data_IF_508255103767
#
_entry.id   IF_508255103767
#
_cell.length_a   1.000
_cell.length_b   1.000
_cell.length_c   1.000
_cell.angle_alpha   90.00
_cell.angle_beta   90.00
_cell.angle_gamma   90.00
#
_symmetry.space_group_name_H-M   'P 1'
#
loop_
_entity.id
_entity.type
_entity.pdbx_description
1 polymer ?
#
# COMPACT_ATOMS: atom_id res chain seq x y z
N UNK A 1 -9.90 -14.92 35.98
CA UNK A 1 -8.43 -14.93 35.75
C UNK A 1 -8.33 -15.48 34.47
N UNK A 2 -7.93 -14.47 33.41
CA UNK A 2 -7.59 -14.70 31.79
C UNK A 2 -5.83 -15.35 32.04
N UNK A 3 -5.99 -16.48 31.55
CA UNK A 3 -4.86 -17.24 30.68
C UNK A 3 -3.83 -16.05 30.37
N UNK A 4 -2.87 -15.87 31.03
CA UNK A 4 -1.45 -14.83 30.25
C UNK A 4 -0.93 -15.07 29.32
N UNK A 5 -1.13 -16.41 28.84
CA UNK A 5 -0.47 -16.76 27.29
C UNK A 5 -1.25 -17.34 26.24
N UNK A 6 -2.46 -16.36 25.83
CA UNK A 6 -3.27 -16.70 24.22
C UNK A 6 -2.84 -15.53 23.48
N UNK A 7 -1.55 -16.13 22.52
CA UNK A 7 -1.16 -15.46 21.42
C UNK A 7 -2.28 -14.64 20.91
N UNK A 8 -2.18 -13.64 20.36
CA UNK A 8 -3.32 -12.45 20.10
C UNK A 8 -3.68 -12.76 18.44
N UNK A 9 -4.99 -12.74 18.17
CA UNK A 9 -6.06 -13.03 17.37
C UNK A 9 -5.48 -12.44 16.19
N UNK A 10 -4.80 -13.09 15.35
CA UNK A 10 -4.51 -12.16 13.82
C UNK A 10 -5.51 -12.65 12.31
N UNK A 11 -5.41 -11.58 11.49
CA UNK A 11 -5.45 -12.18 10.36
C UNK A 11 -4.95 -13.44 9.62
N UNK A 12 -5.19 -14.61 9.01
CA UNK A 12 -4.87 -15.66 8.98
C UNK A 12 -3.67 -15.37 8.47
N UNK A 13 -3.71 -14.29 7.00
CA UNK A 13 -2.55 -14.28 5.90
C UNK A 13 -1.03 -13.89 6.77
N UNK A 14 -1.48 -13.19 7.70
CA UNK A 14 -0.25 -12.75 8.17
C UNK A 14 0.52 -13.67 9.33
N UNK A 15 0.25 -14.83 9.95
CA UNK A 15 0.65 -16.29 10.38
C UNK A 15 2.23 -16.81 8.97
N UNK A 16 1.80 -16.62 8.21
CA UNK A 16 2.95 -16.90 7.14
C UNK A 16 4.79 -16.95 7.33
N UNK A 17 4.74 -15.49 8.49
CA UNK A 17 6.55 -15.22 8.80
C UNK A 17 6.29 -14.29 10.25
N UNK A 18 7.31 -13.85 10.61
CA UNK A 18 7.57 -13.05 11.76
C UNK A 18 7.29 -11.55 10.81
N UNK A 19 7.71 -11.19 10.14
CA UNK A 19 7.69 -10.37 8.99
C UNK A 19 6.11 -10.03 8.30
N UNK A 20 5.87 -10.71 8.51
CA UNK A 20 4.23 -10.61 8.27
C UNK A 20 3.54 -10.79 9.38
N UNK A 21 3.85 -10.67 10.35
CA UNK A 21 2.88 -10.53 11.87
C UNK A 21 3.50 -9.25 12.07
N UNK A 22 4.33 -9.01 12.10
CA UNK A 22 5.02 -7.48 12.43
C UNK A 22 4.40 -6.23 11.72
N UNK A 23 4.34 -6.44 10.25
CA UNK A 23 3.62 -5.33 9.75
C UNK A 23 2.26 -5.99 9.83
N UNK A 24 1.38 -6.76 9.91
CA UNK A 24 -0.06 -6.98 10.37
C UNK A 24 -0.80 -6.03 11.46
N UNK A 25 0.76 -6.33 12.46
CA UNK A 25 0.51 -5.78 14.07
C UNK A 25 0.73 -3.74 14.14
N UNK A 26 1.67 -3.70 13.10
CA UNK A 26 2.01 -2.03 12.87
C UNK A 26 1.92 -1.41 11.77
N UNK A 27 1.28 -1.78 10.74
CA UNK A 27 1.16 -1.08 9.56
C UNK A 27 0.18 -1.17 9.23
N UNK A 28 -0.38 -2.24 8.58
CA UNK A 28 -1.41 -2.69 7.85
C UNK A 28 -3.24 -1.74 8.45
N UNK A 29 -3.50 -1.63 7.47
CA UNK A 29 -4.95 -0.92 8.03
C UNK A 29 -4.72 -0.02 8.95
N UNK A 30 -3.70 0.84 9.00
CA UNK A 30 -3.06 1.86 9.82
C UNK A 30 -3.28 3.22 8.75
N UNK A 31 -4.28 4.12 8.88
CA UNK A 31 -4.32 5.31 7.80
C UNK A 31 -3.36 6.40 7.69
N UNK A 32 -2.67 5.82 6.51
CA UNK A 32 -2.04 6.53 5.38
C UNK A 32 -2.06 7.92 5.22
N UNK A 33 -1.21 9.04 5.52
CA UNK A 33 -1.56 10.10 5.26
C UNK A 33 -0.27 11.31 4.48
N UNK A 34 1.09 10.51 4.35
CA UNK A 34 1.83 11.02 4.55
C UNK A 34 2.55 10.28 3.01
N UNK A 35 2.47 12.24 1.96
CA UNK A 35 2.97 11.37 0.57
C UNK A 35 3.95 10.45 0.44
N UNK A 36 5.09 10.59 0.95
CA UNK A 36 5.91 9.70 0.70
C UNK A 36 5.44 8.20 1.34
N UNK A 37 5.35 7.64 2.17
CA UNK A 37 4.66 6.86 2.76
C UNK A 37 3.14 6.17 1.45
N UNK A 38 3.01 6.99 1.39
CA UNK A 38 1.76 6.65 0.23
C UNK A 38 2.70 6.08 -1.24
N UNK A 39 3.37 6.41 -1.42
CA UNK A 39 4.43 6.81 -3.01
C UNK A 39 5.13 5.06 -2.59
N UNK A 40 5.68 5.00 -1.57
CA UNK A 40 5.82 3.82 -0.95
C UNK A 40 4.93 2.43 -1.05
N UNK A 41 3.99 2.73 -0.84
CA UNK A 41 2.92 1.72 -0.70
C UNK A 41 2.28 1.51 -2.59
N UNK A 42 2.17 2.40 -2.71
CA UNK A 42 2.02 2.14 -4.29
C UNK A 42 2.77 1.21 -4.89
N UNK A 43 3.80 2.04 -5.22
CA UNK A 43 5.53 0.88 -5.46
C UNK A 43 5.24 -0.46 -5.24
N UNK A 44 4.95 -0.36 -3.74
CA UNK A 44 5.12 -1.93 -3.51
C UNK A 44 4.10 -3.12 -3.41
N UNK A 45 3.03 -2.38 -3.60
CA UNK A 45 1.81 -3.17 -4.14
C UNK A 45 1.33 -3.51 -5.73
N UNK A 46 2.28 -2.26 -6.63
CA UNK A 46 2.94 -2.68 -8.09
C UNK A 46 3.42 -3.24 -8.18
N UNK A 47 4.63 -3.87 -6.95
CA UNK A 47 5.34 -4.76 -8.02
C UNK A 47 5.54 -6.35 -7.07
N UNK A 48 4.29 -5.81 -6.30
CA UNK A 48 3.36 -7.39 -5.84
C UNK A 48 3.01 -8.23 -6.70
N UNK A 49 2.38 -7.59 -7.41
CA UNK A 49 1.42 -8.02 -8.70
C UNK A 49 2.39 -9.68 -9.19
N UNK A 50 1.61 -10.61 -8.95
CA UNK A 50 2.02 -12.31 -9.37
C UNK A 50 3.08 -12.77 -8.52
N UNK A 51 3.20 -11.73 -7.06
CA UNK A 51 4.50 -12.39 -6.36
C UNK A 51 3.34 -12.49 -5.00
N UNK A 52 3.87 -13.44 -3.84
CA UNK A 52 3.77 -13.05 -2.15
C UNK A 52 4.09 -12.46 -1.57
N UNK A 53 3.32 -11.45 -0.69
CA UNK A 53 3.36 -10.11 0.28
C UNK A 53 4.70 -10.14 0.77
N UNK A 54 5.21 -11.62 1.70
CA UNK A 54 6.63 -11.87 1.99
C UNK A 54 7.22 -11.57 1.52
N UNK A 55 7.66 -11.86 -0.04
CA UNK A 55 8.29 -11.63 -1.03
C UNK A 55 9.01 -9.85 -1.25
N UNK A 56 8.18 -9.22 -1.35
CA UNK A 56 7.90 -7.84 -1.47
C UNK A 56 8.24 -7.44 0.31
N UNK A 57 7.82 -7.52 1.11
CA UNK A 57 8.48 -7.28 2.83
C UNK A 57 10.10 -7.16 2.91
N UNK A 58 10.17 -8.49 2.50
CA UNK A 58 11.61 -8.82 2.78
C UNK A 58 12.46 -7.97 1.91
N UNK A 59 12.33 -7.48 0.63
CA UNK A 59 12.98 -6.86 -0.60
C UNK A 59 12.56 -4.89 -0.22
N UNK A 60 11.53 -4.87 0.97
CA UNK A 60 11.38 -3.37 1.04
C UNK A 60 12.74 -1.85 1.49
N UNK A 61 13.64 -2.93 2.43
CA UNK A 61 14.50 -2.16 2.48
C UNK A 61 15.50 -1.74 0.93
N UNK A 62 15.45 -2.55 0.35
CA UNK A 62 16.17 -2.67 -1.19
C UNK A 62 15.51 -1.77 -1.85
N UNK A 63 13.96 -1.74 -1.86
CA UNK A 63 13.09 -0.94 -2.90
C UNK A 63 13.09 0.97 -1.94
N UNK A 64 13.53 0.89 -0.13
CA UNK A 64 14.14 2.16 0.18
C UNK A 64 15.24 2.86 -0.69
N UNK A 65 16.55 1.59 -0.38
CA UNK A 65 17.71 2.49 -0.91
C UNK A 65 17.28 2.30 -2.68
N UNK A 66 17.02 1.52 -3.53
CA UNK A 66 16.68 1.48 -4.84
C UNK A 66 16.19 3.16 -5.34
N UNK A 67 15.26 3.23 -4.57
CA UNK A 67 14.04 4.55 -5.08
C UNK A 67 14.50 5.59 -4.17
N UNK A 68 15.49 6.15 -3.17
CA UNK A 68 15.71 7.09 -2.97
C UNK A 68 15.03 7.49 -1.38
N UNK A 69 14.80 6.34 -0.66
CA UNK A 69 13.93 6.54 0.24
C UNK A 69 12.15 7.17 -0.40
N UNK A 70 11.59 6.68 -1.29
CA UNK A 70 10.76 6.91 -2.24
C UNK A 70 10.47 8.63 -1.73
N UNK A 71 11.68 9.27 -2.36
CA UNK A 71 11.53 10.77 -2.54
C UNK A 71 11.19 11.03 -4.03
N UNK A 72 9.52 11.31 -4.45
CA UNK A 72 9.56 11.54 -5.94
C UNK A 72 10.06 12.62 -6.51
N UNK A 73 10.75 13.81 -6.07
CA UNK A 73 11.36 14.37 -7.09
C UNK A 73 12.64 14.10 -7.55
N UNK A 74 13.32 12.77 -6.49
CA UNK A 74 14.39 12.23 -6.80
C UNK A 74 14.78 11.12 -8.08
N UNK A 75 13.17 10.22 -7.23
CA UNK A 75 12.73 8.98 -8.32
C UNK A 75 12.46 9.78 -9.96
N UNK A 76 11.75 11.05 -10.03
CA UNK A 76 11.10 11.40 -11.34
C UNK A 76 12.39 11.47 -12.28
N UNK A 77 13.44 11.50 -11.96
CA UNK A 77 14.75 11.56 -12.81
C UNK A 77 15.68 10.97 -13.12
N UNK A 78 14.78 9.36 -12.57
CA UNK A 78 16.19 8.33 -12.53
C UNK A 78 15.65 8.26 -14.34
N UNK A 79 16.91 8.18 -15.57
CA UNK A 79 17.08 7.79 -16.59
C UNK A 79 17.01 6.49 -17.16
N UNK A 80 17.69 5.68 -18.36
CA UNK A 80 17.13 4.82 -18.68
C UNK A 80 18.71 3.94 -17.73
N UNK A 81 19.59 4.86 -18.06
CA UNK A 81 20.46 3.86 -17.24
C UNK A 81 20.77 3.36 -15.90
N UNK A 82 20.22 4.33 -14.98
CA UNK A 82 19.83 4.31 -13.88
C UNK A 82 18.87 2.84 -13.81
N UNK A 83 17.39 3.28 -14.39
CA UNK A 83 16.67 2.01 -14.79
C UNK A 83 17.51 0.77 -14.92
N UNK A 84 18.06 0.66 -15.89
CA UNK A 84 19.16 -0.37 -16.35
C UNK A 84 19.90 -1.59 -15.02
N UNK A 85 20.81 -0.38 -14.39
CA UNK A 85 21.19 -1.09 -12.86
C UNK A 85 20.31 -1.50 -11.92
N UNK A 86 19.09 -1.01 -11.91
CA UNK A 86 18.05 -1.13 -11.25
C UNK A 86 17.42 -3.05 -11.31
N UNK A 87 17.61 -3.10 -12.83
CA UNK A 87 16.94 -4.56 -13.53
C UNK A 87 17.93 -5.33 -13.26
N UNK A 88 19.09 -5.01 -13.00
CA UNK A 88 20.36 -6.15 -12.44
C UNK A 88 20.46 -6.50 -10.86
N UNK A 89 19.45 -5.51 -10.39
CA UNK A 89 19.83 -5.01 -8.64
C UNK A 89 19.06 -6.33 -8.00
N UNK A 90 19.61 -7.30 -7.27
CA UNK A 90 18.72 -8.61 -6.77
C UNK A 90 17.96 -8.36 -5.47
N UNK A 91 18.36 -6.88 -4.73
CA UNK A 91 17.45 -6.23 -3.77
C UNK A 91 16.41 -5.82 -4.03
N UNK A 92 15.69 -5.59 -5.30
CA UNK A 92 14.32 -5.48 -5.62
C UNK A 92 13.98 -6.52 -6.96
N UNK A 93 13.08 -6.54 -6.97
CA UNK A 93 12.08 -7.66 -8.13
C UNK A 93 12.40 -7.08 -9.60
N UNK A 94 13.48 -7.54 -9.83
CA UNK A 94 13.80 -7.38 -11.28
C UNK A 94 13.13 -7.47 -12.60
N UNK A 95 12.26 -6.72 -12.83
CA UNK A 95 11.12 -6.65 -13.88
C UNK A 95 11.02 -5.13 -14.07
N UNK A 96 11.48 -5.12 -15.77
CA UNK A 96 11.61 -3.82 -15.86
C UNK A 96 10.39 -2.89 -16.41
N UNK A 97 9.14 -3.34 -16.35
CA UNK A 97 8.15 -2.92 -16.57
C UNK A 97 7.78 -2.21 -15.13
N UNK A 98 7.47 -3.50 -13.91
CA UNK A 98 7.58 -2.86 -12.51
C UNK A 98 8.65 -1.40 -12.34
N UNK A 99 10.15 -1.18 -12.43
CA UNK A 99 10.97 -0.58 -12.32
C UNK A 99 10.25 0.85 -12.91
N UNK A 100 10.42 1.09 -14.07
CA UNK A 100 9.89 2.00 -15.11
C UNK A 100 8.12 2.96 -14.39
N UNK A 101 7.73 1.66 -13.70
CA UNK A 101 6.39 2.28 -13.43
C UNK A 101 6.54 3.08 -12.46
N UNK A 102 7.63 2.78 -11.40
CA UNK A 102 7.93 3.90 -9.96
C UNK A 102 8.65 5.05 -10.62
N UNK A 103 9.10 5.03 -11.59
CA UNK A 103 10.00 6.68 -12.15
C UNK A 103 8.66 7.47 -13.12
N UNK A 104 7.47 6.43 -13.90
CA UNK A 104 6.60 7.20 -13.89
C UNK A 104 5.32 7.19 -13.21
N UNK A 105 5.09 6.80 -11.91
CA UNK A 105 4.37 6.91 -10.95
C UNK A 105 5.27 8.18 -9.89
N UNK A 106 6.26 8.29 -9.87
CA UNK A 106 6.80 9.78 -9.24
C UNK A 106 6.67 10.99 -10.41
N UNK A 107 6.32 10.76 -11.52
CA UNK A 107 6.12 11.84 -12.18
C UNK A 107 5.01 12.33 -12.11
N UNK A 108 3.63 11.17 -12.22
CA UNK A 108 2.50 11.90 -11.64
C UNK A 108 2.32 12.17 -10.17
N UNK A 109 3.07 11.78 -9.14
CA UNK A 109 3.04 12.59 -8.30
C UNK A 109 3.58 14.14 -8.30
N UNK A 110 4.47 14.49 -9.43
CA UNK A 110 4.95 15.47 -9.25
C UNK A 110 3.79 16.23 -10.12
N UNK A 111 3.52 15.73 -11.52
CA UNK A 111 2.05 16.19 -11.85
C UNK A 111 1.10 16.56 -11.19
N UNK A 112 0.85 16.07 -9.79
CA UNK A 112 -0.65 16.31 -9.10
C UNK A 112 -0.16 17.72 -8.20
N UNK A 113 1.27 17.40 -7.57
CA UNK A 113 1.62 18.92 -7.36
C UNK A 113 1.63 19.93 -8.29
N UNK A 114 1.69 20.01 -9.08
CA UNK A 114 1.44 21.03 -10.04
C UNK A 114 -0.09 21.84 -10.22
N UNK A 115 -0.36 20.51 -10.40
CA UNK A 115 -1.98 20.93 -10.28
C UNK A 115 -2.73 21.03 -8.58
N UNK A 116 -2.02 21.37 -7.91
CA UNK A 116 -2.57 21.86 -6.67
C UNK A 116 -2.89 21.34 -6.13
N UNK A 117 -2.95 19.82 -6.05
CA UNK A 117 -3.31 18.59 -4.95
C UNK A 117 -1.80 17.44 -4.65
N UNK A 118 -2.28 16.56 -3.87
CA UNK A 118 -2.06 15.44 -3.41
C UNK A 118 -1.97 14.28 -3.90
N UNK A 119 -1.47 13.34 -3.75
CA UNK A 119 -1.28 11.69 -3.75
C UNK A 119 -2.06 11.56 -2.60
N UNK A 120 -1.91 12.06 -1.03
CA UNK A 120 -2.86 11.89 -0.32
C UNK A 120 -4.51 12.34 -0.62
N UNK A 121 -5.00 13.19 -0.71
CA UNK A 121 -6.02 14.08 -1.69
C UNK A 121 -6.40 13.29 -2.48
N UNK A 122 -5.55 12.76 -3.08
CA UNK A 122 -6.59 11.96 -4.95
C UNK A 122 -6.69 10.56 -4.20
N UNK A 123 -5.50 9.93 -3.00
CA UNK A 123 -6.37 8.57 -2.92
C UNK A 123 -7.43 8.42 -1.78
N UNK A 124 -7.58 9.44 -0.94
CA UNK A 124 -8.54 9.32 0.03
C UNK A 124 -10.05 9.72 -0.36
N UNK A 125 -9.79 10.61 -1.85
CA UNK A 125 -11.02 11.31 -2.29
C UNK A 125 -12.09 10.12 -2.38
N UNK A 126 -12.03 8.68 -3.11
CA UNK A 126 -12.67 7.53 -3.56
C UNK A 126 -13.50 7.39 -1.65
N UNK A 127 -12.91 7.54 -0.83
CA UNK A 127 -13.60 7.34 0.22
C UNK A 127 -14.31 8.33 1.09
N UNK A 128 -14.33 9.43 0.36
CA UNK A 128 -14.82 10.85 1.14
C UNK A 128 -14.45 11.36 2.24
N UNK A 129 -12.76 10.53 2.59
CA UNK A 129 -11.70 11.18 3.55
C UNK A 129 -11.59 10.00 4.68
N UNK A 130 -12.43 9.45 5.01
CA UNK A 130 -12.93 8.65 5.75
C UNK A 130 -13.00 7.41 5.54
N UNK A 131 -12.41 6.09 6.54
CA UNK A 131 -11.75 4.73 6.18
C UNK A 131 -13.32 3.78 6.24
N UNK A 132 -13.54 2.91 5.10
CA UNK A 132 -14.13 2.17 5.18
C UNK A 132 -14.47 1.14 6.43
N UNK A 133 -14.85 0.58 6.97
CA UNK A 133 -14.90 -0.42 8.20
C UNK A 133 -16.05 -1.81 8.50
N UNK A 134 -16.07 -2.36 7.42
CA UNK A 134 -16.54 -3.48 7.12
C UNK A 134 -16.65 -4.43 8.00
N UNK A 135 -17.06 -5.75 8.66
CA UNK A 135 -17.57 -6.27 9.67
C UNK A 135 -17.07 -8.02 8.98
N UNK A 136 -16.21 -8.48 8.00
CA UNK A 136 -15.71 -9.26 7.91
C UNK A 136 -15.48 -10.53 9.23
N UNK A 137 -15.86 -11.99 9.16
CA UNK A 137 -15.58 -12.53 9.78
C UNK A 137 -14.90 -13.75 9.61
N UNK A 138 -14.45 -14.06 8.10
CA UNK A 138 -13.59 -14.96 7.38
C UNK A 138 -13.24 -14.31 6.46
N UNK A 139 -12.31 -15.15 6.33
CA UNK A 139 -11.39 -14.16 4.71
C UNK A 139 -11.45 -14.51 3.50
N UNK A 140 -12.44 -15.63 3.50
CA UNK A 140 -13.77 -15.56 2.11
C UNK A 140 -14.34 -14.69 2.07
N UNK A 141 -15.22 -13.80 3.26
CA UNK A 141 -16.12 -12.59 2.69
C UNK A 141 -15.10 -11.42 2.67
N UNK A 142 -13.85 -11.28 2.22
CA UNK A 142 -12.69 -10.04 2.30
C UNK A 142 -12.82 -10.18 0.52
N UNK A 143 -13.13 -9.14 -0.22
CA UNK A 143 -13.25 -8.84 -1.87
C UNK A 143 -11.99 -8.85 -2.24
N UNK A 144 -11.78 -9.57 -3.52
CA UNK A 144 -10.39 -8.96 -3.83
C UNK A 144 -10.38 -7.77 -4.49
N UNK A 145 -11.45 -7.05 -4.78
CA UNK A 145 -11.71 -5.65 -5.47
C UNK A 145 -13.52 -5.50 -4.57
N UNK A 146 -12.95 -3.64 -5.12
CA UNK A 146 -14.51 -2.92 -4.46
C UNK A 146 -15.21 -2.38 -5.41
N UNK A 147 -16.31 -1.62 -4.93
CA UNK A 147 -16.08 -0.17 -6.42
C UNK A 147 -15.53 1.18 -6.11
N UNK A 148 -15.11 0.95 -4.56
CA UNK A 148 -14.08 1.89 -4.27
C UNK A 148 -12.58 1.41 -4.99
N UNK A 149 -12.19 0.45 -4.68
CA UNK A 149 -11.12 0.40 -5.23
C UNK A 149 -11.29 0.12 -6.84
N UNK A 150 -12.00 0.12 -7.79
CA UNK A 150 -11.98 0.25 -9.34
C UNK A 150 -12.36 2.22 -9.58
N UNK A 151 -12.87 2.25 -8.47
CA UNK A 151 -12.93 3.87 -8.77
C UNK A 151 -11.55 4.31 -8.17
N UNK A 152 -10.91 4.09 -7.62
CA UNK A 152 -8.90 4.69 -7.47
C UNK A 152 -8.18 4.10 -8.74
N UNK A 153 -8.17 3.00 -9.04
CA UNK A 153 -7.49 1.94 -10.35
C UNK A 153 -8.01 3.67 -11.72
N UNK A 154 -9.09 3.77 -11.99
CA UNK A 154 -9.34 4.44 -12.62
C UNK A 154 -8.77 5.96 -12.52
N UNK A 155 -8.44 6.39 -11.67
CA UNK A 155 -8.39 8.00 -10.81
C UNK A 155 -6.68 8.18 -11.23
N UNK A 156 -6.12 6.79 -10.30
CA UNK A 156 -4.60 6.63 -10.55
C UNK A 156 -4.25 6.46 -11.86
N UNK A 157 -5.02 5.80 -12.60
CA UNK A 157 -4.72 5.67 -14.02
C UNK A 157 -4.78 6.82 -14.88
N UNK A 158 -5.76 7.52 -14.67
CA UNK A 158 -6.26 9.08 -15.41
C UNK A 158 -5.34 9.88 -14.75
N UNK A 159 -4.69 9.94 -14.03
CA UNK A 159 -3.18 10.58 -13.50
C UNK A 159 -2.02 10.29 -14.17
N UNK A 160 -2.04 8.83 -14.65
CA UNK A 160 -0.59 8.37 -15.33
C UNK A 160 -0.01 7.52 -14.64
N UNK A 161 -0.63 6.91 -13.41
CA UNK A 161 -0.01 5.83 -12.43
C UNK A 161 -0.41 4.85 -13.20
N UNK A 162 0.98 3.75 -12.81
CA UNK A 162 0.83 2.45 -13.61
C UNK A 162 0.82 1.65 -12.73
N UNK A 163 0.77 0.18 -13.22
CA UNK A 163 0.70 -0.98 -12.21
C UNK A 163 -0.83 -0.71 -11.14
N UNK A 164 -1.87 -0.56 -11.37
CA UNK A 164 -2.49 0.60 -9.97
C UNK A 164 -4.04 0.04 -10.84
N UNK A 165 -4.58 -1.46 -10.88
CA UNK A 165 -5.57 -2.03 -11.10
C UNK A 165 -6.40 -2.12 -10.19
N UNK A 166 -7.17 -2.30 -10.17
CA UNK A 166 -8.41 -2.53 -9.00
C UNK A 166 -7.87 -3.25 -7.96
N UNK A 167 -7.17 -4.87 -8.20
CA UNK A 167 -6.76 -5.94 -6.91
C UNK A 167 -6.12 -5.04 -6.68
N UNK A 168 -4.75 -4.77 -7.08
CA UNK A 168 -3.92 -3.65 -6.53
C UNK A 168 -4.19 -2.40 -5.94
N UNK A 169 -5.52 -1.50 -6.15
CA UNK A 169 -5.41 -0.64 -5.86
C UNK A 169 -6.64 -1.20 -4.16
N UNK A 170 -7.13 -2.25 -4.68
CA UNK A 170 -7.88 -3.01 -3.08
C UNK A 170 -6.32 -2.97 -1.71
N UNK A 171 -5.56 -3.88 -2.50
CA UNK A 171 -4.35 -4.28 -1.31
C UNK A 171 -3.60 -2.72 -1.19
N UNK A 172 -3.23 -1.45 -1.73
CA UNK A 172 -3.54 -0.44 -1.61
C UNK A 172 -4.48 0.30 -1.09
N UNK A 173 -5.64 0.04 -0.34
CA UNK A 173 -6.79 0.52 0.40
C UNK A 173 -6.29 0.26 1.64
N UNK A 174 -6.49 -1.16 1.64
CA UNK A 174 -6.27 -1.83 2.95
C UNK A 174 -4.65 -1.61 3.48
N UNK A 175 -3.32 -1.91 2.86
CA UNK A 175 -2.36 -1.19 3.64
C UNK A 175 -2.56 0.35 4.08
N UNK A 176 -3.09 1.46 3.44
CA UNK A 176 -2.87 2.47 3.94
C UNK A 176 -4.40 2.78 4.49
N UNK A 177 -4.55 2.42 5.15
CA UNK A 177 -6.04 2.29 5.96
C UNK A 177 -7.61 2.88 5.07
N UNK A 178 -7.18 2.71 4.28
CA UNK A 178 -8.43 3.34 3.59
C UNK A 178 -10.11 2.50 3.62
N UNK A 179 -9.53 0.91 3.97
CA UNK A 179 -10.44 0.35 4.38
C UNK A 179 -9.95 -0.52 5.91
N UNK A 180 -10.87 -0.90 6.72
CA UNK A 180 -10.38 -1.51 7.66
C UNK A 180 -10.24 -2.92 8.05
N UNK A 181 -10.60 -3.99 6.44
CA UNK A 181 -10.03 -5.17 6.63
C UNK A 181 -9.92 -6.46 7.50
N UNK A 182 -9.36 -6.18 8.65
CA UNK A 182 -9.48 -7.15 9.57
C UNK A 182 -10.59 -7.70 9.91
N UNK A 183 -10.53 -8.87 10.16
CA UNK A 183 -11.57 -9.69 10.93
C UNK A 183 -11.84 -9.21 11.81
N UNK A 184 -12.83 -9.05 12.21
CA UNK A 184 -13.40 -9.02 13.82
C UNK A 184 -13.15 -9.63 14.88
N UNK A 185 -13.00 -10.74 14.77
CA UNK A 185 -11.76 -11.44 15.45
C UNK A 185 -10.47 -11.30 15.65
N UNK A 186 -9.49 -10.37 14.74
CA UNK A 186 -8.21 -9.70 14.76
C UNK A 186 -8.63 -8.96 15.75
N UNK A 187 -7.34 -8.85 16.66
CA UNK A 187 -6.82 -8.01 17.52
C UNK A 187 -6.81 -6.57 17.33
N UNK A 188 -6.59 -6.21 15.87
CA UNK A 188 -5.95 -5.11 15.72
C UNK A 188 -7.31 -4.18 14.71
N UNK A 189 -8.43 -5.18 14.76
CA UNK A 189 -10.00 -4.63 14.10
C UNK A 189 -10.49 -3.32 14.77
N UNK A 190 -10.21 -3.64 16.40
CA UNK A 190 -10.67 -2.32 17.18
C UNK A 190 -9.71 -1.04 17.34
N UNK A 191 -8.46 -1.45 17.19
CA UNK A 191 -7.49 -0.65 17.23
C UNK A 191 -7.51 0.25 16.10
N UNK A 192 -7.35 -0.18 14.84
CA UNK A 192 -7.42 0.22 13.77
C UNK A 192 -8.68 1.73 13.48
N UNK A 193 -10.01 1.22 13.53
CA UNK A 193 -11.07 1.47 13.67
C UNK A 193 -10.86 2.83 14.13
N UNK A 194 -10.45 2.98 15.66
CA UNK A 194 -10.23 3.94 15.81
C UNK A 194 -9.10 5.27 15.82
N UNK A 195 -8.40 4.78 15.12
CA UNK A 195 -7.54 5.19 14.61
C UNK A 195 -7.88 6.29 12.86
N UNK A 196 -9.04 5.71 12.62
CA UNK A 196 -9.62 5.51 11.44
C UNK A 196 -10.84 6.95 12.04
N UNK A 197 -11.24 6.57 12.84
CA UNK A 197 -11.85 8.11 13.60
C UNK A 197 -10.99 9.05 13.78
N UNK A 198 -10.19 8.77 14.22
CA UNK A 198 -9.60 10.35 14.80
C UNK A 198 -8.82 10.82 13.51
N UNK A 199 -8.92 10.73 12.21
CA UNK A 199 -8.42 11.62 11.01
C UNK A 199 -9.05 13.09 10.52
N UNK A 200 -8.14 14.11 10.61
CA UNK A 200 -8.59 15.21 10.34
C UNK A 200 -9.53 15.37 8.97
N UNK A 201 -10.87 16.18 9.57
CA UNK A 201 -11.76 16.36 8.36
C UNK A 201 -10.85 17.46 7.20
#
# INVERSE_FOLDING_TARGET
MVPADASPSRCPWSEGSALERDYHDREWGVPAVDERALFELVTLEGAQAGLAWRTILAKREGYREAFAGFDPARVARYDARRIDRLVANPAIVRHRGKIESVVANARAVLALHRDGTTLARLVWSVVGGKPRTPRYRSPSEVPARTADSDALARLLASRGFRFVGSTTCQALMQAAGLTNDHLVSCHRHGPVERLGRSLPS
#
